data_IF_424120674196
#
_entry.id   IF_424120674196
#
_cell.length_a   1.000
_cell.length_b   1.000
_cell.length_c   1.000
_cell.angle_alpha   90.00
_cell.angle_beta   90.00
_cell.angle_gamma   90.00
#
_symmetry.space_group_name_H-M   'P 1'
#
loop_
_entity.id
_entity.type
_entity.pdbx_description
1 polymer ?
#
# COMPACT_ATOMS: atom_id res chain seq x y z
N UNK A 1 8.62 15.81 6.67
CA UNK A 1 10.20 15.14 7.11
C UNK A 1 10.13 14.32 5.75
N UNK A 2 11.53 13.97 5.16
CA UNK A 2 11.51 13.35 4.00
C UNK A 2 11.34 11.44 4.60
N UNK A 3 10.62 10.76 3.44
CA UNK A 3 10.24 9.56 3.83
C UNK A 3 11.11 8.67 4.08
N UNK A 4 11.26 7.35 4.41
CA UNK A 4 11.72 6.18 4.46
C UNK A 4 12.24 5.56 3.02
N UNK A 5 13.83 5.07 3.10
CA UNK A 5 14.30 5.01 2.41
C UNK A 5 13.29 3.85 1.19
N UNK A 6 13.92 3.57 -0.18
CA UNK A 6 13.12 2.07 -0.66
C UNK A 6 14.40 0.92 -1.10
N UNK A 7 14.51 0.05 -0.64
CA UNK A 7 15.06 -1.35 -1.44
C UNK A 7 14.63 -1.98 -2.69
N UNK A 8 15.54 -2.65 -3.02
CA UNK A 8 15.02 -3.74 -4.23
C UNK A 8 14.46 -3.36 -5.31
N UNK A 9 13.79 -4.22 -6.15
CA UNK A 9 13.27 -4.04 -7.55
C UNK A 9 12.08 -4.66 -7.55
N UNK A 10 10.80 -4.31 -7.75
CA UNK A 10 10.65 -2.45 -7.72
C UNK A 10 11.14 -2.31 -6.38
N UNK A 11 11.26 -0.47 -6.35
CA UNK A 11 11.66 -0.42 -5.18
C UNK A 11 10.62 -0.16 -4.25
N UNK A 12 10.48 -0.66 -2.74
CA UNK A 12 9.68 -1.11 -1.98
C UNK A 12 10.20 -0.16 -0.18
N UNK A 13 9.37 0.36 -0.02
CA UNK A 13 10.05 0.65 1.97
C UNK A 13 10.02 -0.40 2.67
N UNK A 14 8.90 -1.08 2.32
CA UNK A 14 9.32 -2.81 3.61
C UNK A 14 9.69 -2.43 4.77
N UNK A 15 9.05 -1.10 5.12
CA UNK A 15 8.39 -0.96 6.64
C UNK A 15 7.27 -1.36 7.00
N UNK A 16 6.92 -1.93 7.98
CA UNK A 16 5.60 -2.22 9.11
C UNK A 16 5.65 -1.10 10.03
N UNK A 17 3.83 -0.41 9.67
CA UNK A 17 3.95 -0.01 11.25
C UNK A 17 2.81 -0.12 11.79
N UNK A 18 2.84 0.00 13.06
CA UNK A 18 1.28 0.14 13.73
C UNK A 18 0.45 1.21 13.61
N UNK A 19 -0.69 1.18 13.59
CA UNK A 19 -1.63 2.08 13.33
C UNK A 19 -1.46 3.44 13.98
N UNK A 20 -0.83 3.46 15.17
CA UNK A 20 -0.57 5.01 15.88
C UNK A 20 0.82 5.08 15.08
N UNK A 21 1.82 4.70 14.37
CA UNK A 21 3.20 4.93 13.69
C UNK A 21 2.08 5.26 12.38
N UNK A 22 1.63 4.90 11.59
CA UNK A 22 1.18 5.09 10.79
C UNK A 22 0.00 6.69 10.34
N UNK A 23 -0.67 6.62 11.75
CA UNK A 23 -1.19 8.03 11.77
C UNK A 23 -0.30 9.36 12.15
N UNK A 24 0.96 8.80 12.57
CA UNK A 24 1.92 9.88 12.77
C UNK A 24 2.68 10.10 11.09
N UNK A 25 2.66 8.76 10.94
CA UNK A 25 3.44 9.11 9.22
C UNK A 25 2.89 9.77 8.44
N UNK A 26 1.32 9.43 8.37
CA UNK A 26 0.31 10.15 7.23
C UNK A 26 0.05 11.61 7.98
N UNK A 27 0.08 12.00 9.10
CA UNK A 27 0.01 13.59 9.24
C UNK A 27 1.13 14.13 9.06
N UNK A 28 2.33 13.71 8.86
CA UNK A 28 3.38 14.14 8.25
C UNK A 28 4.05 14.35 7.18
N UNK A 29 3.23 13.36 5.99
CA UNK A 29 3.64 13.00 4.43
C UNK A 29 3.55 14.04 4.55
N UNK A 30 4.89 14.62 3.25
CA UNK A 30 4.99 15.07 2.19
C UNK A 30 4.96 14.72 0.89
N UNK A 31 3.58 14.86 0.28
CA UNK A 31 3.24 14.37 -1.21
C UNK A 31 3.80 14.56 -2.26
N UNK A 32 4.89 16.16 -2.03
CA UNK A 32 5.11 16.76 -2.66
C UNK A 32 4.07 17.62 -3.90
N UNK A 33 4.49 17.74 -5.08
CA UNK A 33 3.62 18.97 -5.99
C UNK A 33 2.10 18.28 -6.18
N UNK A 34 2.04 17.26 -5.73
CA UNK A 34 0.15 17.15 -5.97
C UNK A 34 0.33 15.72 -4.69
N UNK A 35 -1.03 16.12 -4.26
CA UNK A 35 -1.94 14.98 -3.24
C UNK A 35 -2.21 14.19 -4.02
N UNK A 36 -2.43 12.76 -3.63
CA UNK A 36 -3.23 12.10 -4.38
C UNK A 36 -4.71 12.06 -4.18
N UNK A 37 -6.24 11.80 -5.17
CA UNK A 37 -6.42 12.36 -4.92
C UNK A 37 -7.75 11.23 -4.56
N UNK A 38 -7.70 9.87 -4.37
CA UNK A 38 -8.32 8.81 -4.70
C UNK A 38 -7.66 7.58 -3.79
N UNK A 39 -8.38 6.59 -3.41
CA UNK A 39 -8.05 5.58 -2.88
C UNK A 39 -8.33 4.05 -3.95
N UNK A 40 -7.99 3.41 -4.05
CA UNK A 40 -8.58 2.27 -4.97
C UNK A 40 -8.08 1.25 -3.79
N UNK A 41 -9.23 0.42 -3.37
CA UNK A 41 -8.99 -0.91 -2.09
C UNK A 41 -9.09 -2.33 -3.37
N UNK A 42 -8.08 -3.09 -2.83
CA UNK A 42 -7.69 -4.45 -3.44
C UNK A 42 -7.77 -5.39 -2.36
N UNK A 43 -7.89 -7.00 -2.67
CA UNK A 43 -7.11 -7.51 -2.01
C UNK A 43 -6.08 -8.39 -2.73
N UNK A 44 -5.64 -9.30 -2.11
CA UNK A 44 -4.15 -9.57 -2.73
C UNK A 44 -4.57 -11.07 -3.35
N UNK A 45 -5.88 -11.60 -2.67
CA UNK A 45 -6.08 -13.03 -3.09
C UNK A 45 -4.87 -14.06 -2.64
N UNK A 46 -3.79 -13.95 -3.22
CA UNK A 46 -2.43 -14.54 -2.27
C UNK A 46 -1.39 -13.37 -2.38
N UNK A 47 -0.49 -13.70 -1.58
CA UNK A 47 -0.69 -14.29 -0.11
C UNK A 47 -1.69 -13.79 0.68
N UNK A 48 -2.65 -14.45 1.61
CA UNK A 48 -3.27 -14.41 2.29
C UNK A 48 -2.94 -14.44 3.62
N UNK A 49 -4.07 -14.08 4.81
CA UNK A 49 -3.54 -14.00 6.02
C UNK A 49 -2.95 -15.36 6.47
N UNK A 50 -3.30 -16.65 6.49
CA UNK A 50 -2.89 -17.66 6.81
C UNK A 50 -1.09 -17.80 6.46
N UNK A 51 -1.15 -17.36 4.93
CA UNK A 51 0.58 -17.50 4.65
C UNK A 51 1.56 -15.99 4.44
N UNK A 52 0.80 -14.97 5.24
CA UNK A 52 1.42 -13.76 5.48
C UNK A 52 2.07 -14.16 6.68
N UNK A 53 3.80 -14.08 6.13
CA UNK A 53 4.71 -13.66 7.07
C UNK A 53 5.75 -12.24 6.68
N UNK A 54 5.45 -11.62 7.11
CA UNK A 54 5.81 -9.91 7.57
C UNK A 54 6.71 -9.78 5.95
N UNK A 55 8.13 -9.21 6.30
CA UNK A 55 8.92 -8.50 5.57
C UNK A 55 9.32 -9.80 4.69
N UNK A 56 9.37 -11.33 4.65
CA UNK A 56 9.55 -12.57 3.76
C UNK A 56 8.39 -12.66 2.85
N UNK A 57 6.92 -12.14 3.21
CA UNK A 57 6.13 -12.26 2.03
C UNK A 57 6.34 -10.89 1.42
N UNK A 58 6.76 -9.80 1.65
CA UNK A 58 6.48 -8.46 1.31
C UNK A 58 7.73 -8.59 -0.08
N UNK A 59 9.09 -9.12 0.56
CA UNK A 59 9.89 -8.98 -0.40
C UNK A 59 9.52 -10.37 -1.65
N UNK A 60 8.76 -10.76 -1.01
CA UNK A 60 8.24 -12.55 -1.87
C UNK A 60 7.36 -11.58 -3.37
N UNK A 61 6.47 -10.47 -2.78
CA UNK A 61 5.81 -9.71 -3.62
C UNK A 61 6.35 -8.96 -4.82
N UNK A 62 7.07 -8.28 -4.13
CA UNK A 62 7.66 -7.50 -4.63
C UNK A 62 9.09 -8.42 -5.81
N UNK A 63 9.51 -9.30 -5.61
CA UNK A 63 10.38 -10.36 -7.02
C UNK A 63 8.97 -10.49 -7.23
N UNK A 64 7.75 -10.95 -7.16
CA UNK A 64 7.35 -11.21 -8.39
C UNK A 64 6.39 -9.94 -9.19
N UNK A 65 5.89 -8.83 -8.31
CA UNK A 65 6.65 -7.60 -9.42
C UNK A 65 7.48 -7.32 -10.49
N UNK A 66 8.88 -7.67 -10.10
CA UNK A 66 9.65 -7.30 -10.95
C UNK A 66 10.01 -8.81 -11.82
N UNK A 67 9.24 -9.98 -11.89
CA UNK A 67 9.28 -10.65 -12.56
C UNK A 67 7.79 -10.27 -13.79
N UNK A 68 7.43 -9.24 -13.51
CA UNK A 68 6.10 -8.80 -14.16
C UNK A 68 7.18 -8.11 -15.08
N UNK A 69 7.85 -6.90 -14.82
CA UNK A 69 8.62 -6.43 -15.15
C UNK A 69 7.78 -5.05 -14.69
N UNK A 70 7.49 -4.50 -13.76
CA UNK A 70 6.73 -3.90 -13.07
C UNK A 70 7.26 -3.24 -12.31
N UNK A 71 7.63 -1.89 -12.35
CA UNK A 71 8.69 -0.84 -12.17
C UNK A 71 7.98 0.35 -10.58
N UNK A 72 6.78 -0.51 -10.15
CA UNK A 72 6.73 0.27 -8.49
C UNK A 72 5.10 -1.01 -8.55
N UNK A 73 4.72 -0.66 -7.25
CA UNK A 73 3.48 -1.76 -6.46
C UNK A 73 2.51 -0.89 -6.47
N UNK A 74 1.59 -1.97 -5.75
CA UNK A 74 0.82 -0.69 -4.84
C UNK A 74 1.61 0.06 -3.46
N UNK A 75 0.46 0.83 -3.28
CA UNK A 75 1.74 1.73 -2.14
C UNK A 75 1.43 1.09 -0.46
N UNK A 76 0.48 0.44 -0.26
CA UNK A 76 0.24 -0.28 0.98
C UNK A 76 -0.48 -1.30 1.00
N UNK A 77 0.21 -2.28 1.90
CA UNK A 77 -0.40 -3.76 2.21
C UNK A 77 -0.88 -3.32 3.61
N UNK A 78 -2.77 -3.47 4.20
CA UNK A 78 -3.34 -4.07 5.36
C UNK A 78 -2.93 -5.55 5.21
N UNK A 79 -1.85 -5.88 6.34
CA UNK A 79 -1.48 -7.24 6.75
C UNK A 79 -2.45 -7.64 8.11
N UNK A 80 -2.02 -9.23 8.23
CA UNK A 80 -2.39 -9.50 10.11
C UNK A 80 -1.36 -8.80 11.14
N UNK A 81 -0.58 -8.28 10.79
CA UNK A 81 0.78 -8.08 11.72
C UNK A 81 0.67 -6.09 12.00
N UNK A 82 0.46 -5.52 10.75
CA UNK A 82 0.41 -4.73 10.92
C UNK A 82 -0.29 -3.89 9.01
N UNK A 83 0.26 -2.49 9.34
CA UNK A 83 0.12 -1.73 7.93
C UNK A 83 1.05 -1.54 6.76
N UNK A 84 1.29 -1.89 5.94
CA UNK A 84 3.19 -2.06 5.05
C UNK A 84 2.98 -1.53 4.28
N UNK A 85 3.98 -0.43 4.06
CA UNK A 85 4.57 0.51 2.95
C UNK A 85 5.44 -0.05 1.78
N UNK A 86 5.09 0.01 1.00
CA UNK A 86 5.62 -0.16 -0.35
C UNK A 86 6.11 0.58 -1.19
N UNK A 87 5.19 1.18 -2.36
CA UNK A 87 5.41 2.20 -2.94
C UNK A 87 5.56 3.82 -2.42
N UNK A 88 6.13 4.53 -2.22
CA UNK A 88 5.69 6.15 -1.56
C UNK A 88 4.81 6.57 -2.15
N UNK A 89 4.34 6.89 -0.94
CA UNK A 89 2.66 7.65 -1.68
C UNK A 89 2.31 9.04 -2.26
N UNK A 90 4.03 9.99 -2.14
CA UNK A 90 4.19 11.00 -3.39
C UNK A 90 4.53 10.70 -4.96
N UNK A 91 4.58 9.15 -5.02
CA UNK A 91 4.94 8.60 -6.28
C UNK A 91 3.32 7.69 -7.02
N UNK A 92 3.60 7.85 -8.11
CA UNK A 92 2.71 6.80 -8.61
C UNK A 92 3.29 5.33 -8.59
N UNK A 93 1.93 4.85 -7.69
CA UNK A 93 2.12 3.04 -8.05
C UNK A 93 1.57 2.15 -9.06
N UNK A 94 1.45 0.98 -9.55
CA UNK A 94 1.23 0.23 -10.44
C UNK A 94 0.00 -0.90 -9.73
N UNK A 95 -1.22 -0.93 -9.53
CA UNK A 95 -2.57 -1.27 -9.30
C UNK A 95 -3.50 -1.18 -9.66
N UNK A 96 -3.94 -0.51 -10.58
CA UNK A 96 -5.39 -0.64 -10.88
C UNK A 96 -5.69 -0.07 -12.53
N UNK A 97 -4.88 -0.25 -13.45
CA UNK A 97 -4.08 0.28 -14.81
C UNK A 97 -4.31 1.37 -14.79
N UNK A 98 -5.44 1.82 -15.97
CA UNK A 98 -5.90 3.23 -15.91
C UNK A 98 -6.02 3.82 -14.64
N UNK A 99 -6.77 3.49 -13.58
CA UNK A 99 -7.06 4.09 -12.34
C UNK A 99 -5.74 4.05 -11.46
N UNK A 100 -4.31 3.89 -11.65
CA UNK A 100 -3.08 4.69 -11.14
C UNK A 100 -3.59 6.14 -11.17
N UNK A 101 -3.52 6.50 -12.08
CA UNK A 101 -3.63 7.93 -12.66
C UNK A 101 -2.84 8.53 -13.58
N UNK A 102 -2.36 9.75 -13.76
CA UNK A 102 -1.69 10.43 -14.32
C UNK A 102 -1.23 11.83 -13.88
N UNK A 103 -0.20 11.73 -13.65
CA UNK A 103 0.82 13.23 -13.61
C UNK A 103 0.53 14.64 -14.37
N UNK A 104 0.35 13.90 -15.83
CA UNK A 104 -0.62 15.01 -16.80
C UNK A 104 -1.49 15.46 -16.88
N UNK A 105 -2.65 14.47 -16.17
CA UNK A 105 -4.12 14.34 -15.87
C UNK A 105 -4.13 15.26 -14.48
N UNK A 106 -3.34 15.23 -13.55
CA UNK A 106 -3.23 16.48 -12.54
C UNK A 106 -3.82 15.64 -10.95
N UNK A 107 -3.90 13.93 -11.64
CA UNK A 107 -4.71 13.40 -10.48
C UNK A 107 -3.84 11.59 -10.36
N UNK A 108 -3.65 10.93 -9.23
CA UNK A 108 -3.36 9.43 -9.34
C UNK A 108 -3.53 9.26 -7.68
N UNK A 109 -3.96 7.81 -7.99
CA UNK A 109 -4.56 7.09 -6.62
C UNK A 109 -3.58 6.41 -5.60
N UNK A 110 -4.18 6.07 -4.24
CA UNK A 110 -3.29 5.52 -3.84
C UNK A 110 -3.75 4.17 -3.63
N UNK A 111 -2.70 3.59 -4.13
CA UNK A 111 -3.31 1.29 -4.21
C UNK A 111 -3.39 0.88 -2.38
N UNK A 112 -4.36 0.12 -2.03
CA UNK A 112 -4.47 -0.48 -0.57
C UNK A 112 -4.92 -1.68 -0.82
N UNK A 113 -3.98 -2.45 -0.59
CA UNK A 113 -4.50 -3.61 -0.65
C UNK A 113 -4.21 -4.44 0.79
N UNK A 114 -5.94 -5.40 0.88
CA UNK A 114 -6.01 -5.59 1.78
C UNK A 114 -5.33 -7.31 1.67
N UNK A 115 -4.47 -8.01 2.60
CA UNK A 115 -3.78 -9.12 2.66
C UNK A 115 -4.87 -10.14 3.21
N UNK A 116 -5.86 -11.16 1.84
CA UNK A 116 -6.60 -12.05 2.36
C UNK A 116 -7.41 -12.50 0.83
N UNK A 117 -8.55 -12.79 0.94
CA UNK A 117 -9.33 -13.61 -0.39
C UNK A 117 -10.43 -13.27 0.30
N UNK A 118 -11.16 -12.12 -0.41
CA UNK A 118 -12.60 -11.62 0.33
C UNK A 118 -13.73 -11.63 -0.82
N UNK A 119 -13.69 -12.95 -1.51
CA UNK A 119 -14.85 -12.88 -2.80
C UNK A 119 -15.50 -13.41 -2.26
N UNK A 120 -15.76 -14.16 -0.98
CA UNK A 120 -16.57 -15.15 -0.46
C UNK A 120 -17.28 -14.55 1.02
N UNK A 121 -16.15 -13.86 1.61
CA UNK A 121 -16.60 -13.20 3.07
C UNK A 121 -15.98 -12.04 3.26
N UNK A 122 -16.83 -11.29 3.94
CA UNK A 122 -16.62 -9.86 4.47
C UNK A 122 -15.65 -9.89 5.12
N UNK A 123 -14.48 -8.89 4.70
CA UNK A 123 -13.08 -8.47 5.14
C UNK A 123 -13.39 -8.15 6.91
N UNK A 124 -12.52 -8.91 7.56
CA UNK A 124 -12.91 -8.83 9.30
C UNK A 124 -11.20 -8.71 10.11
N UNK A 125 -11.55 -8.41 11.37
CA UNK A 125 -10.35 -9.03 12.27
C UNK A 125 -9.31 -7.87 11.50
N UNK A 126 -8.02 -7.91 12.20
CA UNK A 126 -6.88 -7.09 11.95
C UNK A 126 -6.27 -6.58 10.75
N UNK A 127 -6.80 -7.08 9.48
CA UNK A 127 -6.67 -6.69 8.03
C UNK A 127 -7.68 -5.82 8.17
N UNK A 128 -8.73 -5.98 8.60
CA UNK A 128 -10.23 -4.96 8.33
C UNK A 128 -9.65 -3.66 8.91
N UNK A 129 -9.07 -3.85 10.51
CA UNK A 129 -8.84 -2.99 11.28
C UNK A 129 -7.72 -2.08 10.53
N UNK A 130 -6.75 -2.53 10.31
CA UNK A 130 -5.47 -1.79 9.54
C UNK A 130 -6.06 -1.37 7.95
N UNK A 131 -7.13 -1.71 7.67
CA UNK A 131 -7.88 -1.16 5.87
C UNK A 131 -8.53 0.20 6.57
N UNK A 132 -9.06 0.12 7.19
CA UNK A 132 -10.12 1.22 8.03
C UNK A 132 -8.92 2.17 8.80
N UNK A 133 -8.12 2.10 9.54
CA UNK A 133 -6.74 2.88 9.74
C UNK A 133 -6.42 3.95 8.44
N UNK A 134 -6.27 3.09 7.14
CA UNK A 134 -5.73 3.33 6.08
C UNK A 134 -6.65 4.37 5.73
N UNK A 135 -7.46 4.04 5.38
CA UNK A 135 -8.83 4.67 4.55
C UNK A 135 -9.54 5.97 5.66
N UNK A 136 -9.13 6.06 6.98
CA UNK A 136 -9.22 7.27 7.69
C UNK A 136 -8.42 8.17 7.35
N UNK A 137 -7.06 7.80 7.59
CA UNK A 137 -6.52 8.37 8.11
C UNK A 137 -5.96 9.79 6.33
N UNK A 138 -5.91 8.38 5.43
CA UNK A 138 -6.06 9.41 4.19
C UNK A 138 -6.71 10.27 3.74
N UNK A 139 -8.13 9.79 4.40
CA UNK A 139 -9.40 10.40 4.11
C UNK A 139 -9.62 12.17 4.52
N UNK A 140 -8.30 12.65 5.75
CA UNK A 140 -7.85 13.25 6.60
C UNK A 140 -6.67 14.13 5.90
N UNK A 141 -6.52 14.10 4.46
CA UNK A 141 -5.44 14.44 3.59
C UNK A 141 -5.63 15.25 2.35
#
# INVERSE_FOLDING_TARGET
MPDFPTEGSPPFINRMLTIAEWRNYVANYDFGRLTPSRLVLHHTYRPDETTWRGLITMRGIQKFYAGKGWTAGPHIFAAPDGIWLATPMSQIGIHAGTGNGSLAQGWYSIGLEMVGYFDKVLPSGKVWEHSVAVMGELSRR
#
